data_IF_360072294902
#
_entry.id   IF_360072294902
#
_cell.length_a   1.000
_cell.length_b   1.000
_cell.length_c   1.000
_cell.angle_alpha   90.00
_cell.angle_beta   90.00
_cell.angle_gamma   90.00
#
_symmetry.space_group_name_H-M   'P 1'
#
loop_
_entity.id
_entity.type
_entity.pdbx_description
1 polymer ?
#
# COMPACT_ATOMS: atom_id res chain seq x y z
N UNK A 1 1.66 26.48 -3.39
CA UNK A 1 0.88 26.00 -2.03
C UNK A 1 0.29 25.58 -1.68
N UNK A 2 -0.91 26.25 -1.46
CA UNK A 2 -2.21 25.31 -1.65
C UNK A 2 -2.62 23.92 -1.81
N UNK A 3 -2.47 23.69 -3.29
CA UNK A 3 -2.68 22.48 -3.49
C UNK A 3 -1.56 21.15 -2.87
N UNK A 4 -0.34 22.06 -3.06
CA UNK A 4 0.44 20.88 -2.28
C UNK A 4 -0.37 20.53 -0.45
N UNK A 5 -0.20 21.37 0.00
CA UNK A 5 -1.32 21.32 1.28
C UNK A 5 -2.52 20.34 1.15
N UNK A 6 -3.29 20.27 0.30
CA UNK A 6 -4.21 20.28 0.47
C UNK A 6 -3.78 18.06 0.07
N UNK A 7 -3.27 18.20 -0.43
CA UNK A 7 -2.77 16.55 -1.42
C UNK A 7 -2.07 16.03 0.34
N UNK A 8 -1.02 16.86 0.89
CA UNK A 8 -0.63 16.33 1.86
C UNK A 8 -1.22 16.56 3.00
N UNK A 9 -2.62 17.03 3.83
CA UNK A 9 -3.04 17.17 4.61
C UNK A 9 -3.58 15.94 5.21
N UNK A 10 -3.66 14.27 4.77
CA UNK A 10 -4.31 13.49 5.21
C UNK A 10 -2.66 12.87 6.09
N UNK A 11 -2.07 12.68 4.85
CA UNK A 11 -0.15 12.52 5.49
C UNK A 11 -0.19 13.31 6.80
N UNK A 12 -0.07 14.84 7.05
CA UNK A 12 -0.02 15.58 8.44
C UNK A 12 -0.62 14.72 9.06
N UNK A 13 -1.62 14.21 9.27
CA UNK A 13 -2.70 14.21 10.34
C UNK A 13 -2.29 12.86 10.26
N UNK A 14 -2.04 11.49 9.67
CA UNK A 14 -1.82 10.62 9.97
C UNK A 14 -0.61 10.39 10.96
N UNK A 15 0.49 11.17 10.49
CA UNK A 15 1.88 11.53 10.91
C UNK A 15 1.61 11.62 12.65
N UNK A 16 0.60 13.26 12.93
CA UNK A 16 0.37 13.59 13.92
C UNK A 16 0.00 12.52 14.99
N UNK A 17 -1.30 11.23 14.33
CA UNK A 17 -1.50 10.20 15.38
C UNK A 17 0.11 9.23 15.53
N UNK A 18 0.74 9.04 14.66
CA UNK A 18 2.00 8.44 14.81
C UNK A 18 3.28 8.66 15.91
N UNK A 19 2.75 10.38 16.12
CA UNK A 19 3.71 10.92 16.92
C UNK A 19 3.00 11.02 18.33
N UNK A 20 1.62 11.25 18.36
CA UNK A 20 1.12 10.86 19.50
C UNK A 20 1.40 9.53 20.05
N UNK A 21 1.26 8.09 19.07
CA UNK A 21 1.45 6.84 19.92
C UNK A 21 2.91 6.65 20.55
N UNK A 22 4.01 7.69 20.06
CA UNK A 22 4.77 7.68 20.61
C UNK A 22 5.54 8.05 21.56
N UNK A 23 4.38 9.40 21.61
CA UNK A 23 5.50 10.61 22.71
C UNK A 23 4.40 11.01 23.84
N UNK A 24 3.26 10.57 23.63
CA UNK A 24 2.33 10.75 24.30
C UNK A 24 1.49 9.39 25.05
N UNK A 25 0.58 9.78 26.37
CA UNK A 25 0.11 8.53 27.10
C UNK A 25 -0.62 8.27 26.54
N UNK A 26 -1.73 7.42 26.71
CA UNK A 26 -2.68 6.61 26.13
C UNK A 26 -3.57 7.27 26.93
N UNK A 27 -3.74 7.32 28.11
CA UNK A 27 -4.90 8.26 28.86
C UNK A 27 -5.21 10.04 28.42
N UNK A 28 -3.93 10.45 27.80
CA UNK A 28 -4.54 11.73 26.94
C UNK A 28 -5.40 11.80 26.68
N UNK A 29 -6.03 12.71 26.70
CA UNK A 29 -7.13 13.51 26.10
C UNK A 29 -6.87 14.01 24.35
N UNK A 30 -5.66 14.72 24.38
CA UNK A 30 -5.07 15.19 23.46
C UNK A 30 -4.63 14.15 21.97
N UNK A 31 -4.19 12.88 22.79
CA UNK A 31 -3.55 11.31 22.17
C UNK A 31 -5.21 10.81 21.97
N UNK A 32 -6.03 10.69 22.00
CA UNK A 32 -7.49 10.24 21.43
C UNK A 32 -7.51 10.79 20.49
N UNK A 33 -7.76 12.47 20.55
CA UNK A 33 -7.75 13.43 19.52
C UNK A 33 -6.83 13.29 18.56
N UNK A 34 -5.54 13.34 18.39
CA UNK A 34 -4.85 12.95 17.57
C UNK A 34 -5.30 12.11 16.64
N UNK A 35 -5.52 10.92 17.18
CA UNK A 35 -5.45 9.40 16.96
C UNK A 35 -6.90 8.90 16.42
N UNK A 36 -8.25 10.25 16.78
CA UNK A 36 -9.28 10.01 15.61
C UNK A 36 -8.84 11.13 14.84
N UNK A 37 -8.07 11.51 14.54
CA UNK A 37 -8.10 13.05 13.29
C UNK A 37 -7.25 12.23 12.50
N UNK A 38 -6.22 11.53 13.01
CA UNK A 38 -5.39 10.62 12.29
C UNK A 38 -5.31 9.12 11.29
N UNK A 39 -6.73 8.56 11.90
CA UNK A 39 -7.05 7.64 11.77
C UNK A 39 -7.47 7.87 9.93
N UNK A 40 -7.02 6.75 9.23
CA UNK A 40 -6.67 7.09 7.95
C UNK A 40 -8.47 7.30 7.44
N UNK A 41 -9.56 6.98 7.65
CA UNK A 41 -10.63 7.27 7.13
C UNK A 41 -11.03 8.68 7.71
N UNK A 42 -11.28 8.76 8.53
CA UNK A 42 -11.15 9.96 8.89
C UNK A 42 -10.07 11.69 8.65
N UNK A 43 -9.01 11.16 8.58
CA UNK A 43 -8.04 12.07 7.75
C UNK A 43 -8.06 12.34 6.04
N UNK A 44 -8.37 10.74 5.41
CA UNK A 44 -9.17 11.51 4.21
C UNK A 44 -10.32 12.12 3.97
N UNK A 45 -10.96 11.88 5.22
CA UNK A 45 -12.68 12.53 4.63
C UNK A 45 -12.26 14.21 5.38
N UNK A 46 -11.62 14.33 6.34
CA UNK A 46 -11.46 15.91 6.41
C UNK A 46 -10.34 16.64 5.28
N UNK A 47 -9.68 15.58 3.90
CA UNK A 47 -8.61 16.46 3.22
C UNK A 47 -9.37 16.34 2.38
N UNK A 48 -10.66 15.57 2.05
CA UNK A 48 -11.39 15.80 0.90
C UNK A 48 -12.65 16.79 0.86
N UNK A 49 -13.10 17.31 2.05
CA UNK A 49 -13.91 18.29 2.83
C UNK A 49 -13.26 19.41 2.42
N UNK A 50 -11.88 19.66 2.88
CA UNK A 50 -11.25 20.85 2.64
C UNK A 50 -10.63 20.86 1.14
N UNK A 51 -10.50 19.89 0.26
CA UNK A 51 -10.39 20.18 -1.17
C UNK A 51 -11.51 20.68 -1.71
N UNK A 52 -12.60 20.38 -1.58
CA UNK A 52 -14.09 21.08 -1.94
C UNK A 52 -13.71 22.34 -1.38
N UNK A 53 -13.36 22.66 -0.23
CA UNK A 53 -13.38 24.42 -0.01
C UNK A 53 -12.20 24.58 -0.83
N UNK A 54 -10.91 24.48 -0.32
CA UNK A 54 -9.61 24.83 -0.78
C UNK A 54 -9.09 24.75 -2.21
N UNK A 55 -9.52 23.59 -3.10
CA UNK A 55 -9.52 23.46 -4.47
C UNK A 55 -10.92 23.86 -5.40
N UNK A 56 -12.12 23.73 -4.65
CA UNK A 56 -12.97 23.92 -5.69
C UNK A 56 -13.74 26.08 -4.98
N UNK A 57 -14.21 25.69 -3.91
CA UNK A 57 -15.25 27.40 -3.61
C UNK A 57 -13.99 28.19 -3.51
N UNK A 58 -12.57 28.15 -3.18
CA UNK A 58 -11.96 29.47 -3.27
C UNK A 58 -11.07 29.63 -4.36
N UNK A 59 -10.92 29.20 -5.67
CA UNK A 59 -10.74 28.54 -6.80
C UNK A 59 -12.15 29.87 -7.65
N UNK A 60 -13.27 29.64 -6.91
CA UNK A 60 -14.66 30.14 -7.76
C UNK A 60 -15.28 28.87 -8.44
N UNK A 61 -15.04 27.99 -8.37
CA UNK A 61 -15.96 27.12 -9.02
C UNK A 61 -17.26 26.97 -8.22
N UNK A 62 -18.43 26.44 -8.87
CA UNK A 62 -19.66 26.91 -8.40
C UNK A 62 -19.75 25.36 -7.87
N UNK A 63 -21.00 24.75 -7.38
CA UNK A 63 -21.47 23.72 -6.53
C UNK A 63 -21.46 23.06 -7.75
N UNK A 64 -22.02 23.19 -8.69
CA UNK A 64 -22.68 22.34 -9.72
C UNK A 64 -20.75 21.85 -10.43
N UNK A 65 -19.93 22.71 -10.80
CA UNK A 65 -19.01 22.21 -11.40
C UNK A 65 -17.81 21.35 -10.20
N UNK A 66 -17.88 21.58 -9.02
CA UNK A 66 -17.64 20.48 -7.64
C UNK A 66 -18.27 19.35 -7.40
N UNK A 67 -19.47 19.71 -8.15
CA UNK A 67 -20.25 17.99 -7.92
C UNK A 67 -19.91 16.94 -9.30
N UNK A 68 -19.49 17.79 -10.66
CA UNK A 68 -19.30 17.48 -11.49
C UNK A 68 -17.99 16.81 -11.21
N UNK A 69 -16.84 17.22 -10.90
CA UNK A 69 -15.84 17.15 -10.47
C UNK A 69 -15.86 15.79 -9.75
N UNK A 70 -16.51 15.78 -8.77
CA UNK A 70 -16.42 14.10 -7.44
C UNK A 70 -17.18 13.20 -8.46
N UNK A 71 -18.58 13.77 -9.23
CA UNK A 71 -18.39 12.79 -10.12
C UNK A 71 -17.72 11.61 -11.35
N UNK A 72 -16.91 12.90 -12.00
CA UNK A 72 -15.37 12.37 -12.73
C UNK A 72 -14.71 11.03 -12.42
N UNK A 73 -14.26 11.43 -11.10
CA UNK A 73 -13.32 10.91 -10.19
C UNK A 73 -14.05 9.25 -9.66
N UNK A 74 -15.62 9.07 -9.82
CA UNK A 74 -15.71 7.57 -9.66
C UNK A 74 -15.47 6.90 -10.56
N UNK A 75 -15.31 7.11 -12.17
CA UNK A 75 -15.24 6.01 -12.99
C UNK A 75 -13.54 5.40 -12.45
N UNK A 76 -12.30 6.55 -12.44
CA UNK A 76 -10.63 5.74 -12.18
C UNK A 76 -10.96 5.04 -11.09
N UNK A 77 -11.56 5.40 -10.03
CA UNK A 77 -11.69 5.11 -8.72
C UNK A 77 -12.74 3.45 -8.61
N UNK A 78 -13.41 3.07 -9.10
CA UNK A 78 -14.33 1.85 -9.75
C UNK A 78 -13.49 0.87 -9.90
N UNK A 79 -12.38 1.24 -10.85
CA UNK A 79 -11.72 -0.17 -11.09
C UNK A 79 -10.78 -0.42 -9.96
N UNK A 80 -10.06 0.40 -9.23
CA UNK A 80 -9.17 0.08 -8.13
C UNK A 80 -10.29 -0.46 -6.75
N UNK A 81 -11.56 0.01 -6.70
CA UNK A 81 -13.10 -0.23 -5.71
C UNK A 81 -12.97 -1.85 -6.20
N UNK A 82 -13.02 -2.51 -6.79
CA UNK A 82 -13.54 -3.78 -7.69
C UNK A 82 -12.05 -4.62 -7.13
N UNK A 83 -10.96 -3.98 -7.80
CA UNK A 83 -10.12 -5.18 -7.51
C UNK A 83 -9.46 -5.25 -6.09
N UNK A 84 -9.78 -4.17 -5.04
CA UNK A 84 -9.21 -4.45 -3.64
C UNK A 84 -10.29 -5.20 -3.39
N UNK A 85 -12.05 -5.08 -3.78
CA UNK A 85 -12.78 -6.20 -2.83
C UNK A 85 -12.75 -7.63 -3.63
N UNK A 86 -12.34 -7.90 -4.71
CA UNK A 86 -11.88 -8.72 -5.33
C UNK A 86 -10.78 -9.89 -4.82
N UNK A 87 -9.72 -8.64 -4.61
CA UNK A 87 -8.25 -9.51 -3.62
C UNK A 87 -8.99 -9.92 -2.15
N UNK A 88 -9.98 -9.06 -1.35
CA UNK A 88 -10.67 -9.09 -0.54
C UNK A 88 -11.14 -11.07 -0.19
N UNK A 89 -12.24 -10.82 -1.31
CA UNK A 89 -13.02 -12.09 -1.45
C UNK A 89 -11.83 -13.36 -1.24
N UNK A 90 -11.34 -12.99 -2.26
CA UNK A 90 -10.52 -14.03 -2.81
C UNK A 90 -8.80 -14.23 -1.54
N UNK A 91 -8.65 -13.54 -0.54
CA UNK A 91 -7.60 -13.52 0.48
C UNK A 91 -8.80 -14.70 1.44
N UNK A 92 -10.23 -14.14 1.56
CA UNK A 92 -10.82 -14.72 2.22
C UNK A 92 -11.28 -16.24 2.01
N UNK A 93 -11.16 -16.94 0.85
CA UNK A 93 -11.08 -18.04 0.03
C UNK A 93 -9.83 -18.61 0.29
N UNK A 94 -8.38 -17.94 0.31
CA UNK A 94 -7.23 -18.69 0.64
C UNK A 94 -7.43 -18.53 2.42
N UNK A 95 -7.52 -17.80 3.23
CA UNK A 95 -7.72 -18.12 4.27
C UNK A 95 -8.84 -19.31 4.52
N UNK A 96 -9.61 -19.47 4.21
CA UNK A 96 -10.71 -20.81 4.66
C UNK A 96 -10.29 -21.97 3.58
N UNK A 97 -9.45 -22.01 2.40
CA UNK A 97 -8.83 -23.37 2.11
C UNK A 97 -7.43 -23.75 3.05
N UNK A 98 -7.11 -23.27 3.54
CA UNK A 98 -5.92 -23.59 4.94
C UNK A 98 -4.28 -23.03 4.61
N UNK A 99 -4.67 -22.86 2.85
CA UNK A 99 -3.28 -22.63 2.81
C UNK A 99 -2.07 -21.56 3.42
N UNK A 100 -2.93 -20.82 3.65
CA UNK A 100 -1.92 -19.97 4.64
C UNK A 100 -1.24 -20.90 5.88
N UNK A 101 -2.17 -21.66 6.61
CA UNK A 101 -1.40 -22.62 7.73
C UNK A 101 -0.40 -23.20 7.07
N UNK A 102 -0.58 -24.20 6.09
CA UNK A 102 0.47 -24.50 5.26
C UNK A 102 1.83 -24.17 5.08
N UNK A 103 1.60 -22.88 4.45
CA UNK A 103 2.54 -22.35 3.70
C UNK A 103 3.48 -21.74 4.76
N UNK A 104 2.85 -21.47 6.33
CA UNK A 104 3.31 -21.07 7.77
C UNK A 104 3.90 -22.05 8.48
N UNK A 105 3.18 -23.42 8.15
CA UNK A 105 4.09 -24.66 8.33
C UNK A 105 5.52 -25.00 7.95
N UNK A 106 5.70 -24.67 6.15
CA UNK A 106 7.13 -25.00 5.93
C UNK A 106 7.66 -23.77 5.87
N UNK A 107 7.05 -22.49 5.88
CA UNK A 107 8.20 -21.77 6.81
C UNK A 107 8.52 -21.71 7.97
N UNK A 108 8.19 -22.37 8.92
CA UNK A 108 8.85 -22.82 10.56
C UNK A 108 9.49 -24.26 9.93
N UNK A 109 9.38 -25.11 9.09
CA UNK A 109 10.42 -26.00 8.71
C UNK A 109 11.46 -24.99 8.03
N UNK A 110 11.44 -24.60 7.31
CA UNK A 110 12.91 -23.95 5.84
C UNK A 110 13.61 -23.07 6.90
N UNK A 111 13.76 -22.37 8.01
CA UNK A 111 14.52 -21.61 8.50
C UNK A 111 14.47 -20.54 8.09
N UNK A 112 13.52 -19.97 6.96
CA UNK A 112 13.53 -18.99 6.65
C UNK A 112 13.20 -18.02 7.00
N UNK A 113 13.65 -16.62 7.06
CA UNK A 113 13.00 -15.19 7.76
C UNK A 113 11.44 -14.75 7.39
N UNK A 114 10.40 -14.75 8.00
CA UNK A 114 9.23 -14.23 7.65
C UNK A 114 9.52 -13.32 6.70
N UNK A 115 9.92 -12.13 7.18
CA UNK A 115 10.68 -11.10 6.16
C UNK A 115 10.52 -11.55 4.68
N UNK A 116 11.91 -12.01 4.43
CA UNK A 116 12.19 -12.82 2.91
C UNK A 116 10.61 -13.37 2.59
N UNK A 117 10.15 -14.12 3.46
CA UNK A 117 9.22 -15.10 2.57
C UNK A 117 8.10 -14.31 2.36
N UNK A 118 7.44 -13.12 3.18
CA UNK A 118 6.56 -11.88 2.50
C UNK A 118 6.45 -11.33 1.69
N UNK A 119 7.99 -11.16 1.70
CA UNK A 119 8.36 -10.24 0.56
C UNK A 119 8.74 -11.17 -0.89
N UNK A 120 8.66 -12.19 -0.89
CA UNK A 120 9.08 -13.56 -1.51
C UNK A 120 7.65 -13.95 -2.40
N UNK A 121 6.60 -14.00 -1.39
CA UNK A 121 5.39 -14.52 -2.08
C UNK A 121 4.59 -13.05 -2.80
N UNK A 122 4.70 -12.06 -2.06
CA UNK A 122 4.29 -10.79 -3.30
C UNK A 122 4.68 -10.73 -4.32
N UNK A 123 6.49 -10.98 -4.37
CA UNK A 123 7.27 -11.03 -5.36
C UNK A 123 7.06 -11.55 -6.85
N UNK A 124 6.49 -13.47 -6.07
CA UNK A 124 6.30 -14.36 -7.27
C UNK A 124 4.76 -13.90 -7.58
N UNK A 125 3.84 -13.65 -6.76
CA UNK A 125 2.35 -13.44 -7.19
C UNK A 125 2.29 -11.95 -8.13
N UNK A 126 3.21 -10.88 -7.86
CA UNK A 126 3.35 -9.74 -8.70
C UNK A 126 4.10 -9.92 -10.19
N UNK A 127 5.19 -11.03 -10.20
CA UNK A 127 5.45 -11.62 -11.60
C UNK A 127 4.70 -11.72 -12.02
N UNK A 128 3.24 -13.00 -11.85
CA UNK A 128 2.43 -13.84 -12.72
C UNK A 128 1.31 -12.67 -12.58
N UNK A 129 0.55 -12.00 -12.22
CA UNK A 129 -0.60 -11.14 -12.20
C UNK A 129 -0.42 -9.68 -12.79
N UNK A 130 0.67 -9.32 -12.84
CA UNK A 130 0.77 -8.09 -13.23
C UNK A 130 0.61 -6.93 -12.50
N UNK A 131 -0.53 -7.16 -11.42
CA UNK A 131 -0.68 -5.80 -10.19
C UNK A 131 -0.03 -5.86 -8.69
N UNK A 132 0.24 -4.81 -8.83
CA UNK A 132 0.71 -4.35 -7.65
C UNK A 132 -0.26 -4.47 -6.19
N UNK A 133 -1.56 -4.11 -6.68
CA UNK A 133 -2.92 -4.28 -5.60
C UNK A 133 -2.94 -5.81 -5.18
N UNK A 134 -3.11 -6.26 -6.27
CA UNK A 134 -3.68 -7.92 -6.21
C UNK A 134 -2.55 -8.47 -5.74
N UNK A 135 -1.38 -8.52 -5.84
CA UNK A 135 -0.28 -8.77 -5.47
C UNK A 135 0.22 -9.11 -3.82
N UNK A 136 -0.33 -7.30 -3.40
CA UNK A 136 0.03 -6.81 -1.92
C UNK A 136 -1.61 -7.44 -1.25
N UNK A 137 -2.25 -7.89 -2.01
CA UNK A 137 -3.54 -7.82 -1.09
C UNK A 137 -3.13 -9.50 -0.75
N UNK A 138 -3.24 -10.33 -1.74
CA UNK A 138 -3.09 -11.84 -1.78
C UNK A 138 -2.04 -12.13 -0.62
N UNK A 139 -0.86 -11.58 -1.28
CA UNK A 139 0.13 -11.52 -0.16
C UNK A 139 -0.06 -11.23 1.00
N UNK A 140 -0.61 -10.36 1.71
CA UNK A 140 -1.21 -9.81 3.01
C UNK A 140 -1.73 -11.40 3.64
N UNK A 141 -2.83 -11.61 2.58
CA UNK A 141 -3.47 -12.68 3.11
C UNK A 141 -3.05 -13.77 4.50
N UNK A 142 -2.20 -14.26 2.70
CA UNK A 142 -1.14 -15.69 2.98
C UNK A 142 -0.01 -14.97 4.59
N UNK A 143 0.82 -14.31 4.41
CA UNK A 143 1.72 -13.63 5.46
C UNK A 143 0.79 -13.42 6.99
N UNK A 144 -0.59 -12.85 7.03
CA UNK A 144 -0.84 -12.47 8.04
C UNK A 144 -0.82 -13.54 9.34
N UNK A 145 -1.14 -14.81 8.87
CA UNK A 145 -1.39 -16.10 9.84
C UNK A 145 -0.01 -16.36 10.59
N UNK A 146 1.18 -16.25 9.49
CA UNK A 146 2.38 -16.50 9.25
C UNK A 146 2.70 -15.69 11.04
N UNK A 147 2.42 -13.93 10.43
CA UNK A 147 2.97 -13.05 11.94
C UNK A 147 2.05 -13.28 13.02
N UNK A 148 0.92 -13.79 12.88
CA UNK A 148 0.73 -14.49 14.28
C UNK A 148 0.85 -15.08 14.69
N UNK A 149 1.37 -16.66 14.34
CA UNK A 149 1.74 -17.63 14.35
C UNK A 149 3.27 -17.65 14.91
N UNK A 150 4.28 -16.68 14.84
CA UNK A 150 5.92 -16.77 14.73
C UNK A 150 5.90 -15.45 15.76
N UNK A 151 6.05 -16.32 16.95
CA UNK A 151 6.97 -15.39 18.15
C UNK A 151 8.41 -14.21 17.56
N UNK A 152 8.26 -13.11 17.98
CA UNK A 152 9.31 -12.39 18.04
C UNK A 152 9.26 -11.78 16.05
N UNK A 153 8.18 -12.06 15.13
CA UNK A 153 8.46 -11.40 14.14
C UNK A 153 7.68 -9.78 14.44
N UNK A 154 8.84 -8.80 13.86
CA UNK A 154 7.53 -7.11 13.70
C UNK A 154 7.16 -7.43 12.55
N UNK A 155 5.88 -7.05 12.98
CA UNK A 155 4.28 -7.34 11.70
C UNK A 155 4.53 -6.28 10.78
N UNK A 156 5.09 -4.69 11.58
CA UNK A 156 5.38 -3.38 10.63
C UNK A 156 6.45 -3.82 9.69
N UNK A 157 7.34 -4.95 9.96
CA UNK A 157 8.48 -4.34 8.96
C UNK A 157 8.06 -5.76 8.09
N UNK A 158 7.34 -6.69 8.17
CA UNK A 158 6.75 -7.91 7.40
C UNK A 158 5.68 -6.89 7.04
N UNK A 159 4.96 -6.32 7.17
CA UNK A 159 3.89 -5.37 6.27
C UNK A 159 4.33 -4.76 4.94
N UNK A 160 5.97 -3.80 5.69
CA UNK A 160 6.82 -3.37 4.69
C UNK A 160 7.36 -3.88 3.78
N UNK A 161 8.12 -5.15 4.20
CA UNK A 161 8.19 -6.38 3.04
C UNK A 161 7.70 -7.09 2.44
N UNK A 162 6.07 -7.15 2.61
CA UNK A 162 4.96 -7.52 1.47
C UNK A 162 4.47 -6.47 0.74
N UNK A 163 5.20 -5.52 1.25
CA UNK A 163 4.78 -4.13 -0.08
C UNK A 163 5.79 -4.04 -0.71
N UNK A 164 7.14 -4.28 -0.26
CA UNK A 164 7.68 -4.03 -1.15
C UNK A 164 8.04 -5.14 -2.05
N UNK A 165 7.87 -6.47 -2.05
CA UNK A 165 7.89 -7.17 -3.24
C UNK A 165 6.33 -6.94 -4.25
N UNK A 166 5.54 -6.69 -3.78
CA UNK A 166 4.54 -6.08 -4.50
C UNK A 166 4.93 -5.52 -5.48
N UNK A 167 5.87 -4.51 -5.66
CA UNK A 167 6.77 -3.58 -6.79
C UNK A 167 7.86 -3.89 -7.24
N UNK A 168 8.36 -5.31 -7.72
CA UNK A 168 9.17 -5.86 -8.10
C UNK A 168 8.84 -6.39 -9.36
N UNK A 169 9.96 -5.88 -10.30
CA UNK A 169 9.89 -6.79 -11.96
C UNK A 169 8.14 -6.81 -12.34
N UNK A 170 7.65 -5.24 -12.74
CA UNK A 170 6.56 -4.86 -13.41
C UNK A 170 7.01 -4.86 -15.14
N UNK A 171 6.43 -5.70 -15.59
CA UNK A 171 6.66 -6.47 -17.15
C UNK A 171 5.07 -6.29 -17.64
N UNK A 172 5.54 -6.82 -19.23
CA UNK A 172 4.02 -6.48 -19.91
C UNK A 172 3.30 -6.96 -19.85
N UNK A 173 2.98 -7.93 -18.59
CA UNK A 173 1.48 -7.69 -18.16
C UNK A 173 1.29 -6.96 -16.82
N UNK A 174 1.57 -6.02 -16.76
CA UNK A 174 1.45 -5.03 -15.98
C UNK A 174 1.09 -3.74 -16.72
N UNK A 175 -0.15 -3.09 -16.37
CA UNK A 175 -0.83 -1.69 -17.08
C UNK A 175 -0.13 -0.70 -16.51
N UNK A 176 0.80 -0.96 -15.41
CA UNK A 176 1.78 0.36 -15.19
C UNK A 176 2.76 0.66 -16.10
N UNK A 177 3.48 -0.09 -16.60
CA UNK A 177 4.27 -0.44 -17.34
C UNK A 177 3.84 0.12 -18.70
N UNK A 178 3.16 -0.49 -19.19
CA UNK A 178 2.38 0.32 -20.25
C UNK A 178 2.16 2.12 -20.35
N UNK A 179 1.15 2.30 -19.05
CA UNK A 179 1.32 3.60 -19.24
C UNK A 179 2.50 4.52 -19.11
N UNK A 180 3.34 3.43 -18.16
CA UNK A 180 5.11 4.48 -18.77
C UNK A 180 5.49 4.43 -19.81
N UNK A 181 5.07 3.45 -20.85
CA UNK A 181 6.08 3.67 -22.15
C UNK A 181 5.66 4.69 -23.09
N UNK A 182 3.56 4.76 -23.17
CA UNK A 182 2.87 5.41 -23.70
C UNK A 182 3.22 7.16 -23.50
N UNK A 183 3.39 7.25 -21.81
CA UNK A 183 3.58 8.70 -21.63
C UNK A 183 4.89 9.29 -21.84
N UNK A 184 5.98 8.68 -21.90
CA UNK A 184 6.99 8.16 -22.31
C UNK A 184 7.59 8.03 -23.75
N UNK A 185 6.94 7.88 -24.78
CA UNK A 185 7.07 7.79 -26.17
C UNK A 185 8.15 6.45 -26.07
N UNK A 186 8.48 5.52 -25.41
CA UNK A 186 9.30 5.01 -24.73
C UNK A 186 9.31 3.53 -26.06
N UNK A 187 9.97 2.60 -26.29
CA UNK A 187 9.84 1.22 -26.83
C UNK A 187 9.99 0.54 -25.67
N UNK A 188 9.32 -0.80 -25.68
CA UNK A 188 9.16 -1.92 -24.84
C UNK A 188 10.45 -2.32 -24.39
N UNK A 189 11.51 -2.27 -24.54
CA UNK A 189 13.23 -2.53 -24.70
C UNK A 189 13.90 -1.63 -23.35
N UNK A 190 13.23 -0.57 -23.99
CA UNK A 190 13.29 1.31 -22.94
C UNK A 190 12.67 0.93 -21.92
N UNK A 191 11.46 0.83 -22.01
CA UNK A 191 10.76 0.60 -20.86
C UNK A 191 10.92 -0.49 -20.01
N UNK A 192 11.37 -1.97 -20.16
CA UNK A 192 11.93 -2.67 -19.90
C UNK A 192 13.52 -2.64 -18.80
N UNK A 193 14.20 -1.56 -19.52
CA UNK A 193 15.58 -1.27 -18.95
C UNK A 193 15.61 -0.25 -17.88
N UNK A 194 14.29 0.45 -18.15
CA UNK A 194 14.27 1.47 -16.97
C UNK A 194 13.45 1.63 -15.84
N UNK A 195 11.60 1.13 -16.37
CA UNK A 195 10.67 1.13 -15.27
C UNK A 195 10.76 -0.51 -14.65
N UNK A 196 10.90 -1.20 -15.23
CA UNK A 196 11.01 -2.78 -14.87
C UNK A 196 12.52 -2.54 -14.14
N UNK A 197 13.35 -2.08 -13.94
CA UNK A 197 14.76 -2.52 -13.73
C UNK A 197 14.30 -1.16 -12.17
N UNK A 198 14.30 -0.41 -12.10
CA UNK A 198 13.64 0.79 -11.31
C UNK A 198 13.04 0.13 -9.93
N UNK A 199 11.36 -0.34 -10.81
CA UNK A 199 10.65 -1.22 -9.86
C UNK A 199 11.61 -2.74 -9.05
N UNK A 200 12.21 -2.85 -9.81
CA UNK A 200 12.89 -4.07 -9.32
C UNK A 200 14.22 -3.50 -8.22
N UNK A 201 14.94 -2.43 -8.46
CA UNK A 201 15.85 -1.77 -7.32
C UNK A 201 15.09 -1.31 -6.84
N UNK A 202 14.29 -0.75 -6.49
CA UNK A 202 13.35 0.28 -5.47
C UNK A 202 12.86 -0.94 -4.47
N UNK A 203 12.22 -2.41 -4.88
CA UNK A 203 11.74 -3.63 -4.26
C UNK A 203 13.31 -4.39 -3.55
N UNK A 204 13.98 -4.41 -4.00
CA UNK A 204 15.57 -5.07 -3.66
C UNK A 204 15.73 -4.35 -2.33
N UNK A 205 16.41 -2.95 -2.86
CA UNK A 205 16.99 -2.10 -1.49
C UNK A 205 15.91 -2.12 -0.73
N UNK A 206 14.41 -1.65 -0.90
CA UNK A 206 13.49 -1.69 0.25
C UNK A 206 13.51 -2.90 0.99
N UNK A 207 13.80 -4.13 0.58
CA UNK A 207 14.13 -5.80 1.38
C UNK A 207 15.35 -5.47 2.01
N UNK A 208 16.44 -5.20 1.42
CA UNK A 208 17.56 -4.74 2.44
C UNK A 208 17.78 -4.05 3.51
N UNK A 209 17.05 -2.75 3.02
CA UNK A 209 16.53 -1.87 4.23
C UNK A 209 15.99 -2.59 5.63
N UNK A 210 15.31 -3.16 5.47
CA UNK A 210 14.02 -3.81 5.89
C UNK A 210 14.86 -4.87 6.70
N UNK A 211 15.30 -5.83 6.21
CA UNK A 211 16.38 -6.72 6.30
C UNK A 211 17.31 -6.66 7.10
N UNK A 212 18.02 -4.81 7.35
CA UNK A 212 19.06 -4.28 8.40
C UNK A 212 17.92 -3.84 9.01
N UNK A 213 16.98 -3.19 9.35
CA UNK A 213 15.98 -3.06 10.81
C UNK A 213 15.72 -4.31 11.46
N UNK A 214 15.24 -5.03 10.87
CA UNK A 214 15.25 -6.09 11.24
C UNK A 214 15.98 -6.95 12.11
N UNK A 215 17.65 -6.89 12.10
CA UNK A 215 18.39 -6.71 12.82
C UNK A 215 18.48 -6.49 14.15
N UNK A 216 17.97 -5.17 14.06
CA UNK A 216 18.03 -4.36 15.34
C UNK A 216 16.63 -4.20 16.60
N UNK A 217 15.43 -4.89 15.64
CA UNK A 217 14.42 -5.04 16.25
C UNK A 217 14.00 -6.31 17.33
#
# INVERSE_FOLDING_TARGET
GNTLFTILLPVFLMLGASIAEVGLSKTSQLAQVLHFIGDPIVALLIATIYSFFSLGYAKGFSKDKVLQFTNDCLGPIANILLVIGAGGAFNKVLLDSGIGTTIAEMAKESHISPILLGWGIAALIRIATGSATVSMMTAAGIVAPIAASTPGVNVELLALATGAGSLILSHVNDSGFWMIKEYFGMTVKETLLTWTAMETILSVVALGLISLLNIFA
#
